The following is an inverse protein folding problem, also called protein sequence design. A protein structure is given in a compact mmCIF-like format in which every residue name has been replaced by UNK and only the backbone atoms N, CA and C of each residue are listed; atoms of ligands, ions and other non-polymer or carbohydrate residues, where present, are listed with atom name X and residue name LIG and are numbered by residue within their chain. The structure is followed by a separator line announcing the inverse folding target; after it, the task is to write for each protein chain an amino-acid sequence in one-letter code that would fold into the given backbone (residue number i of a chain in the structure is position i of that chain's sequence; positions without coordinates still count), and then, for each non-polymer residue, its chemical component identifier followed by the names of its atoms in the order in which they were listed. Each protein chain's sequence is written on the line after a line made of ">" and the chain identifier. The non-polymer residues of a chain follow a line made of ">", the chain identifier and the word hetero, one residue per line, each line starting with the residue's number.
data_IF_800518820331
#
_entry.id   IF_800518820331
#
_cell.length_a   1.000
_cell.length_b   1.000
_cell.length_c   1.000
_cell.angle_alpha   90.00
_cell.angle_beta   90.00
_cell.angle_gamma   90.00
#
_symmetry.space_group_name_H-M   'P 1'
#
loop_
_entity.id
_entity.type
_entity.pdbx_description
1 polymer ?
#
# COMPACT_ATOMS: atom_id res chain seq x y z
N UNK A 1 -0.73 -26.13 4.91
CA UNK A 1 0.64 -25.89 5.15
C UNK A 1 1.17 -24.36 4.43
N UNK A 2 1.79 -25.25 3.15
CA UNK A 2 2.33 -24.04 2.13
C UNK A 2 1.19 -23.11 1.46
N UNK A 3 0.39 -23.26 1.24
CA UNK A 3 -0.67 -21.96 1.19
C UNK A 3 -1.31 -21.40 2.76
N UNK A 4 -1.01 -21.70 3.58
CA UNK A 4 -1.16 -21.16 4.91
C UNK A 4 -0.58 -19.98 4.85
N UNK A 5 0.99 -20.43 5.05
CA UNK A 5 2.29 -20.15 4.99
C UNK A 5 2.19 -18.63 4.41
N UNK A 6 1.92 -18.86 2.56
CA UNK A 6 2.08 -17.72 1.66
C UNK A 6 1.13 -16.85 2.34
N UNK A 7 -0.43 -16.99 2.79
CA UNK A 7 -1.29 -16.15 3.04
C UNK A 7 -0.92 -15.54 4.20
N UNK A 8 -0.56 -16.15 4.97
CA UNK A 8 0.23 -14.94 6.26
C UNK A 8 1.01 -13.85 5.82
N UNK A 9 1.99 -14.54 5.07
CA UNK A 9 3.07 -13.71 4.29
C UNK A 9 2.60 -12.38 3.55
N UNK A 10 1.68 -13.09 2.86
CA UNK A 10 0.66 -12.02 2.06
C UNK A 10 0.35 -10.95 2.64
N UNK A 11 -0.39 -11.17 3.95
CA UNK A 11 -1.20 -10.30 4.76
C UNK A 11 -0.50 -9.79 5.62
N UNK A 12 0.58 -10.03 5.69
CA UNK A 12 2.19 -8.99 7.09
C UNK A 12 2.84 -8.07 6.10
N UNK A 13 3.11 -8.85 4.24
CA UNK A 13 3.60 -7.91 3.70
C UNK A 13 2.29 -6.38 2.81
N UNK A 14 1.67 -6.96 3.20
CA UNK A 14 0.03 -6.14 2.90
C UNK A 14 0.11 -4.66 3.88
N UNK A 15 0.05 -5.31 5.19
CA UNK A 15 0.17 -4.23 6.10
C UNK A 15 0.96 -3.85 6.35
N UNK A 16 2.19 -4.01 5.98
CA UNK A 16 3.52 -3.41 6.49
C UNK A 16 3.41 -2.28 5.15
N UNK A 17 3.02 -2.64 3.85
CA UNK A 17 2.92 -1.94 2.92
C UNK A 17 1.83 -0.54 3.09
N UNK A 18 0.71 -0.95 3.64
CA UNK A 18 -0.41 0.15 3.80
C UNK A 18 -0.01 0.87 5.51
N UNK A 19 0.70 0.30 5.85
CA UNK A 19 1.47 0.68 7.29
C UNK A 19 2.51 2.31 6.49
N UNK A 20 3.49 1.92 6.15
CA UNK A 20 3.86 2.99 5.20
C UNK A 20 3.33 3.94 4.41
N UNK A 21 2.19 3.72 3.56
CA UNK A 21 1.56 4.70 2.88
C UNK A 21 0.64 6.12 4.03
N UNK A 22 0.10 5.16 4.76
CA UNK A 22 -0.30 5.85 6.31
C UNK A 22 0.55 6.82 6.61
N UNK A 23 1.71 6.27 6.77
CA UNK A 23 2.77 7.45 7.32
C UNK A 23 3.21 8.30 6.36
N UNK A 24 3.59 8.06 5.41
CA UNK A 24 3.60 8.98 4.09
C UNK A 24 2.66 9.85 4.00
N UNK A 25 1.41 9.35 4.48
CA UNK A 25 0.42 10.31 3.96
C UNK A 25 0.33 11.56 5.01
N UNK A 26 0.28 10.91 6.69
CA UNK A 26 0.34 11.96 8.06
C UNK A 26 1.40 12.58 7.49
N UNK A 27 2.75 12.42 7.30
CA UNK A 27 3.96 13.45 7.23
C UNK A 27 3.28 14.51 5.99
N UNK A 28 2.73 14.44 4.81
CA UNK A 28 2.43 15.01 3.70
C UNK A 28 1.53 16.26 4.58
N UNK A 29 0.66 15.90 5.21
CA UNK A 29 -0.42 16.26 6.12
C UNK A 29 0.17 17.33 7.24
N UNK A 30 1.49 17.18 7.54
CA UNK A 30 1.92 17.89 9.08
C UNK A 30 3.40 17.39 8.59
N UNK A 31 3.84 18.30 8.20
CA UNK A 31 5.23 18.47 7.11
C UNK A 31 6.45 18.72 8.40
N UNK A 32 5.92 19.98 9.47
CA UNK A 32 6.45 19.94 10.54
C UNK A 32 7.01 19.12 11.23
N UNK A 33 6.40 17.73 11.60
CA UNK A 33 6.57 16.47 12.52
C UNK A 33 7.51 15.98 12.06
N UNK A 34 7.44 15.64 10.78
CA UNK A 34 8.30 14.27 10.17
C UNK A 34 9.47 14.78 9.33
N UNK A 35 10.93 14.21 9.36
CA UNK A 35 11.80 14.31 8.64
C UNK A 35 11.49 13.20 7.08
N UNK A 36 11.10 14.46 6.53
CA UNK A 36 10.20 13.56 5.05
C UNK A 36 11.50 13.19 4.39
N UNK A 37 13.12 13.40 4.51
CA UNK A 37 14.37 12.62 3.75
C UNK A 37 14.00 10.84 4.68
N UNK A 38 14.20 10.85 5.82
CA UNK A 38 14.21 10.18 6.77
C UNK A 38 13.16 8.63 6.11
N UNK A 39 11.91 9.41 5.99
CA UNK A 39 10.84 8.40 5.61
C UNK A 39 10.83 8.20 4.28
N UNK A 40 11.21 9.28 3.24
CA UNK A 40 11.13 8.72 1.97
C UNK A 40 12.42 7.61 1.95
N UNK A 41 13.73 6.92 2.34
CA UNK A 41 14.65 6.01 2.98
C UNK A 41 13.75 5.21 3.43
N UNK A 42 12.81 5.04 4.11
CA UNK A 42 12.14 3.84 4.92
C UNK A 42 10.96 3.79 3.69
N UNK A 43 10.44 4.53 3.45
CA UNK A 43 9.54 3.91 2.16
C UNK A 43 10.26 2.73 0.63
N UNK A 44 11.80 3.49 0.37
CA UNK A 44 11.99 2.75 -0.70
C UNK A 44 12.88 1.66 0.13
N UNK A 45 12.99 1.38 1.17
CA UNK A 45 13.55 0.26 2.21
C UNK A 45 12.64 -0.89 2.74
N UNK A 46 11.47 -0.57 2.69
CA UNK A 46 10.79 -1.60 3.81
C UNK A 46 9.08 -1.63 2.81
N UNK A 47 8.51 0.11 2.94
CA UNK A 47 6.93 0.26 2.32
C UNK A 47 6.88 -0.22 0.36
N UNK A 48 8.20 -0.21 0.08
CA UNK A 48 8.29 -0.50 -1.51
C UNK A 48 8.36 -2.00 -2.07
N UNK A 49 9.34 -2.40 -0.85
CA UNK A 49 9.72 -4.20 -1.16
C UNK A 49 8.68 -4.73 -0.34
N UNK A 50 7.56 -4.09 0.61
CA UNK A 50 6.45 -4.78 0.87
C UNK A 50 5.59 -4.85 0.04
N UNK A 51 5.47 -3.69 -0.90
CA UNK A 51 4.11 -3.92 -2.35
C UNK A 51 4.61 -5.05 -2.97
N UNK A 52 5.81 -5.12 -3.21
CA UNK A 52 5.94 -6.20 -4.17
C UNK A 52 5.83 -7.08 -3.89
N UNK A 53 6.41 -7.48 -2.32
CA UNK A 53 6.03 -9.07 -2.07
C UNK A 53 4.43 -9.27 -1.44
N UNK A 54 3.91 -8.41 -1.32
CA UNK A 54 2.29 -8.89 -1.15
C UNK A 54 1.37 -8.92 -2.98
N UNK A 55 2.30 -7.95 -4.28
CA UNK A 55 1.44 -8.75 -5.21
C UNK A 55 2.62 -10.12 -5.38
N UNK A 56 4.14 -10.41 -5.31
CA UNK A 56 4.07 -11.72 -5.60
C UNK A 56 3.16 -12.79 -5.00
N UNK A 57 3.26 -12.88 -3.10
CA UNK A 57 2.42 -13.90 -2.55
C UNK A 57 1.19 -13.62 -2.87
N UNK A 58 0.55 -12.42 -3.75
CA UNK A 58 -0.92 -12.39 -4.12
C UNK A 58 -1.00 -13.51 -5.67
N UNK A 59 -0.35 -13.28 -6.50
CA UNK A 59 0.38 -14.12 -7.30
C UNK A 59 0.14 -15.45 -7.09
N UNK A 60 0.98 -15.99 -6.27
CA UNK A 60 1.04 -17.12 -5.84
C UNK A 60 -0.13 -18.08 -5.11
N UNK A 61 -0.85 -16.97 -4.37
CA UNK A 61 -1.94 -17.43 -3.30
C UNK A 61 -3.04 -17.81 -4.77
N UNK A 62 -2.95 -17.22 -5.60
CA UNK A 62 -4.16 -17.23 -7.36
C UNK A 62 -3.51 -18.36 -7.99
N UNK A 63 -1.97 -18.91 -8.05
CA UNK A 63 -1.93 -20.04 -8.56
C UNK A 63 -1.98 -21.32 -7.87
N UNK A 64 -1.63 -21.57 -6.57
CA UNK A 64 -1.63 -22.02 -5.75
C UNK A 64 -2.93 -22.87 -5.19
N UNK A 65 -4.05 -22.08 -4.98
CA UNK A 65 -5.33 -22.13 -5.00
C UNK A 65 -6.68 -22.45 -6.52
N UNK A 66 -5.67 -22.26 -7.58
CA UNK A 66 -6.58 -22.48 -8.82
C UNK A 66 -7.53 -21.25 -9.05
N UNK A 67 -7.43 -20.41 -8.63
CA UNK A 67 -9.09 -19.53 -8.62
C UNK A 67 -8.31 -18.31 -10.04
N UNK A 68 -7.23 -18.20 -11.05
CA UNK A 68 -7.71 -17.20 -12.35
C UNK A 68 -8.80 -17.39 -12.97
N UNK A 69 -9.89 -18.12 -13.31
CA UNK A 69 -10.70 -18.11 -13.62
C UNK A 69 -12.05 -17.61 -12.75
N UNK A 70 -11.63 -17.04 -11.34
CA UNK A 70 -12.95 -16.53 -10.68
C UNK A 70 -12.92 -15.03 -10.89
N UNK A 71 -13.79 -14.65 -11.32
CA UNK A 71 -14.52 -13.03 -11.19
C UNK A 71 -13.65 -12.35 -9.72
N UNK A 72 -13.74 -13.05 -8.84
CA UNK A 72 -13.17 -12.20 -7.47
C UNK A 72 -11.72 -12.53 -7.37
N UNK A 73 -11.05 -13.40 -7.90
CA UNK A 73 -9.78 -12.79 -8.21
C UNK A 73 -9.32 -11.91 -9.02
N UNK A 74 -10.32 -11.38 -10.51
CA UNK A 74 -9.72 -10.34 -10.90
C UNK A 74 -9.88 -9.21 -10.14
N UNK A 75 -11.23 -8.87 -9.62
CA UNK A 75 -11.53 -7.83 -8.50
C UNK A 75 -10.31 -7.34 -7.96
N UNK A 76 -9.74 -8.38 -6.98
CA UNK A 76 -8.84 -8.39 -6.23
C UNK A 76 -7.46 -7.72 -6.72
N UNK A 77 -6.91 -8.31 -8.04
CA UNK A 77 -6.14 -7.78 -8.57
C UNK A 77 -6.55 -6.32 -8.74
N UNK A 78 -7.45 -5.72 -9.75
CA UNK A 78 -7.64 -4.27 -9.77
C UNK A 78 -7.74 -3.39 -8.50
N UNK A 79 -8.04 -4.36 -7.61
CA UNK A 79 -7.65 -3.23 -6.24
C UNK A 79 -6.43 -2.66 -5.66
N UNK A 80 -5.52 -4.06 -5.75
CA UNK A 80 -4.15 -3.97 -5.55
C UNK A 80 -3.35 -3.06 -6.24
N UNK A 81 -4.15 -3.22 -7.66
CA UNK A 81 -3.30 -2.20 -8.82
C UNK A 81 -3.78 -0.80 -8.32
N UNK A 82 -5.18 -0.40 -7.91
CA UNK A 82 -5.41 0.53 -7.64
C UNK A 82 -4.84 1.22 -6.56
N UNK A 83 -3.87 0.36 -5.45
CA UNK A 83 -3.08 0.67 -4.27
C UNK A 83 -2.31 0.65 -4.61
N UNK A 84 -1.07 -0.01 -5.26
CA UNK A 84 -0.66 0.14 -5.96
C UNK A 84 0.07 1.74 -6.96
N UNK A 85 -1.30 2.03 -7.93
CA UNK A 85 -0.98 3.38 -8.66
C UNK A 85 -1.17 4.44 -7.07
N UNK A 86 -1.92 4.59 -6.35
CA UNK A 86 -1.98 4.94 -5.19
C UNK A 86 -0.60 5.25 -4.39
N UNK A 87 -0.06 4.63 -3.92
CA UNK A 87 1.32 4.54 -3.42
C UNK A 87 2.03 5.18 -4.40
N UNK A 88 2.14 4.96 -5.53
CA UNK A 88 3.21 5.75 -6.59
C UNK A 88 3.06 7.08 -6.40
N UNK A 89 1.52 8.21 -6.43
CA UNK A 89 1.14 8.76 -6.12
C UNK A 89 1.66 9.31 -4.94
N UNK A 90 1.68 8.74 -3.61
CA UNK A 90 2.46 9.00 -2.61
C UNK A 90 4.05 9.11 -2.84
N UNK A 91 4.67 8.22 -3.11
CA UNK A 91 5.98 8.42 -3.16
C UNK A 91 6.35 9.47 -4.48
N UNK A 92 5.54 9.96 -5.03
CA UNK A 92 5.74 11.23 -5.75
C UNK A 92 5.49 12.51 -5.12
N UNK A 93 4.70 12.60 -4.22
CA UNK A 93 4.61 13.72 -3.37
C UNK A 93 5.73 13.32 -1.98
N UNK A 94 5.74 12.76 -1.84
CA UNK A 94 7.23 12.59 -0.80
C UNK A 94 8.68 13.02 -1.64
N UNK A 95 8.60 12.31 -2.54
CA UNK A 95 9.73 13.17 -3.43
C UNK A 95 9.60 14.54 -3.69
N UNK A 96 8.45 14.84 -3.86
CA UNK A 96 8.74 16.72 -4.08
C UNK A 96 8.50 16.93 -2.70
N UNK A 97 8.02 16.89 -1.65
CA UNK A 97 8.33 17.26 -0.57
C UNK A 97 9.89 17.08 0.09
N UNK A 98 10.45 16.51 -0.47
CA UNK A 98 12.22 16.56 -0.09
C UNK A 98 12.78 17.28 -0.82
N UNK A 99 12.31 18.19 -2.13
CA UNK A 99 13.05 19.22 -2.90
C UNK A 99 12.43 20.27 -2.88
N UNK A 100 11.42 20.82 -2.17
CA UNK A 100 10.81 22.09 -2.12
C UNK A 100 11.21 22.24 -0.30
N UNK A 101 11.61 23.65 -0.16
CA UNK A 101 11.03 24.60 1.11
C UNK A 101 9.51 23.73 1.66
N UNK A 102 9.65 23.16 2.75
CA UNK A 102 8.72 22.61 3.62
C UNK A 102 7.73 23.95 4.16
N UNK A 103 8.12 25.19 4.04
CA UNK A 103 7.16 26.35 4.51
C UNK A 103 6.48 26.29 3.22
N UNK A 104 6.43 26.08 1.92
CA UNK A 104 5.72 26.47 1.51
C UNK A 104 4.94 25.37 0.68
N UNK A 105 4.74 24.29 1.31
CA UNK A 105 3.43 22.78 0.79
C UNK A 105 2.46 22.89 1.39
N UNK A 106 1.66 23.04 0.79
CA UNK A 106 -0.15 23.09 1.08
C UNK A 106 0.03 21.95 1.86
N UNK A 107 -0.78 21.32 2.96
CA UNK A 107 -0.98 20.38 3.44
C UNK A 107 -2.51 19.22 2.31
N UNK A 108 -1.90 18.47 1.51
CA UNK A 108 -2.05 17.36 0.78
C UNK A 108 -2.10 15.99 0.67
N UNK A 109 -2.02 15.66 2.58
CA UNK A 109 -2.48 14.50 2.77
C UNK A 109 -3.99 13.55 3.44
N UNK A 110 -4.75 14.48 2.91
CA UNK A 110 -6.33 13.79 3.81
C UNK A 110 -6.57 12.88 3.17
N UNK A 111 -6.88 13.22 1.77
CA UNK A 111 -7.48 12.62 0.96
C UNK A 111 -6.64 11.03 0.70
N UNK A 112 -5.77 10.84 0.72
CA UNK A 112 -4.66 9.58 0.53
C UNK A 112 -4.87 8.48 1.92
N UNK A 113 -5.12 9.51 3.24
CA UNK A 113 -5.62 8.39 4.46
C UNK A 113 -6.91 8.40 3.83
N UNK A 114 -7.99 8.64 3.95
CA UNK A 114 -9.43 8.53 3.63
C UNK A 114 -9.39 7.29 2.21
N UNK A 115 -8.66 7.72 1.29
CA UNK A 115 -8.97 6.58 -0.08
C UNK A 115 -7.64 5.33 0.30
N UNK A 116 -6.39 5.36 1.19
CA UNK A 116 -6.21 4.33 1.49
C UNK A 116 -6.80 3.23 2.90
N UNK A 117 -7.62 4.27 3.58
CA UNK A 117 -7.93 3.00 4.78
C UNK A 117 -9.32 2.51 4.03
N UNK A 118 -9.41 3.12 2.82
CA UNK A 118 -11.04 2.85 2.27
C UNK A 118 -10.46 1.81 1.73
N UNK A 119 -10.01 1.84 0.75
CA UNK A 119 -8.93 0.63 0.03
C UNK A 119 -8.52 -0.80 0.49
N UNK A 120 -7.87 -0.67 2.23
CA UNK A 120 -7.35 -1.25 2.72
C UNK A 120 -8.79 -1.69 3.70
N UNK A 121 -9.66 -1.59 4.22
CA UNK A 121 -10.86 -1.66 4.26
C UNK A 121 -11.83 -2.30 3.53
N UNK A 122 -12.01 -2.02 1.77
CA UNK A 122 -12.02 -2.58 1.05
C UNK A 122 -11.82 -4.22 0.41
N UNK A 123 -10.56 -4.09 0.85
CA UNK A 123 -9.71 -5.57 0.76
C UNK A 123 -10.06 -6.17 1.73
N UNK A 124 -9.67 -5.96 2.77
CA UNK A 124 -10.19 -6.96 3.98
C UNK A 124 -11.27 -7.19 3.58
N UNK A 125 -12.38 -6.64 3.63
CA UNK A 125 -13.91 -7.20 3.24
C UNK A 125 -14.02 -8.38 1.90
N UNK A 126 -13.16 -7.77 0.72
CA UNK A 126 -13.24 -8.52 -0.29
C UNK A 126 -12.12 -9.87 0.06
N UNK A 127 -11.51 -9.98 1.14
CA UNK A 127 -10.97 -11.10 1.21
C UNK A 127 -11.41 -11.92 2.28
N UNK A 128 -12.35 -11.45 3.91
CA UNK A 128 -13.32 -11.65 4.07
C UNK A 128 -14.38 -12.74 3.89
N UNK A 129 -15.22 -11.70 2.74
CA UNK A 129 -16.37 -11.79 2.42
C UNK A 129 -16.48 -12.82 1.01
N UNK A 130 -15.38 -13.49 0.73
CA UNK A 130 -15.34 -14.62 -0.25
C UNK A 130 -16.68 -15.33 -0.61
N UNK A 131 -17.42 -14.68 -1.59
CA UNK A 131 -18.52 -16.22 -1.63
C UNK A 131 -17.75 -17.43 -2.23
#
# INVERSE_FOLDING_TARGET
>A
MLYDLVKAAHLIALFVWVGGMIAVALALRNPALIHMKSLKTYDRAVTTPAMILALIFGISLGVLGGWFTSTWLVLKVVLVLGLSGLHGALVGKLRRATLDNVNDMKPNGGVFLLSGLALLALIILLVVIKP
#
